data_IF_909443166126
#
_entry.id   IF_909443166126
#
_cell.length_a   1.000
_cell.length_b   1.000
_cell.length_c   1.000
_cell.angle_alpha   90.00
_cell.angle_beta   90.00
_cell.angle_gamma   90.00
#
_symmetry.space_group_name_H-M   'P 1'
#
loop_
_entity.id
_entity.type
_entity.pdbx_description
1 polymer ?
#
# COMPACT_ATOMS: atom_id res chain seq x y z
N UNK A 1 -36.77 -10.11 38.22
CA UNK A 1 -36.20 -8.77 39.21
C UNK A 1 -35.82 -7.64 38.08
N UNK A 2 -37.10 -6.92 38.10
CA UNK A 2 -37.12 -5.67 37.47
C UNK A 2 -36.63 -4.61 38.11
N UNK A 3 -35.78 -3.25 38.06
CA UNK A 3 -35.91 -1.80 37.78
C UNK A 3 -34.91 -1.44 37.28
N UNK A 4 -35.49 -0.24 36.62
CA UNK A 4 -34.80 0.34 35.68
C UNK A 4 -33.86 1.79 36.51
N UNK A 5 -33.06 2.57 35.88
CA UNK A 5 -33.05 4.21 35.57
C UNK A 5 -31.94 4.32 34.73
N UNK A 6 -32.49 4.89 33.39
CA UNK A 6 -32.81 6.66 32.95
C UNK A 6 -31.73 7.37 33.09
N UNK A 7 -31.69 7.67 32.11
CA UNK A 7 -30.71 9.25 31.25
C UNK A 7 -30.14 10.21 32.28
N UNK A 8 -29.26 10.95 31.24
CA UNK A 8 -29.25 12.03 31.26
C UNK A 8 -28.24 12.46 29.81
N UNK A 9 -28.54 13.11 29.21
CA UNK A 9 -28.27 13.90 27.99
C UNK A 9 -27.71 14.78 28.32
N UNK A 10 -26.19 15.66 27.79
CA UNK A 10 -26.18 16.64 27.70
C UNK A 10 -24.91 17.16 26.54
N UNK A 11 -25.57 17.78 25.43
CA UNK A 11 -25.39 18.44 24.14
C UNK A 11 -24.81 19.73 24.53
N UNK A 12 -23.77 20.26 24.31
CA UNK A 12 -22.89 21.75 24.54
C UNK A 12 -22.50 21.85 23.08
N UNK A 13 -23.02 22.65 22.06
CA UNK A 13 -22.77 23.05 20.87
C UNK A 13 -21.99 24.33 21.10
N UNK A 14 -20.50 24.62 20.71
CA UNK A 14 -19.61 25.77 21.34
C UNK A 14 -19.39 26.15 19.73
N UNK A 15 -19.42 27.30 18.72
CA UNK A 15 -19.33 27.80 17.67
C UNK A 15 -18.65 28.96 18.03
N UNK A 16 -17.70 29.33 17.80
CA UNK A 16 -16.55 30.19 17.63
C UNK A 16 -15.82 30.08 16.55
N UNK A 17 -16.15 31.09 15.81
CA UNK A 17 -15.76 32.20 14.38
C UNK A 17 -14.63 33.21 14.91
N UNK A 18 -13.81 33.35 13.71
CA UNK A 18 -13.10 34.43 13.41
C UNK A 18 -11.54 34.42 13.70
N UNK A 19 -10.54 34.43 13.12
CA UNK A 19 -10.41 35.54 12.14
C UNK A 19 -9.44 35.10 11.24
N UNK A 20 -9.61 35.99 9.97
CA UNK A 20 -8.62 35.56 8.56
C UNK A 20 -7.78 36.84 8.83
N UNK A 21 -6.79 36.23 8.75
CA UNK A 21 -5.16 37.27 8.45
C UNK A 21 -4.33 37.13 7.53
N UNK A 22 -4.06 37.78 6.71
CA UNK A 22 -3.40 37.91 5.34
C UNK A 22 -2.05 38.50 5.81
N UNK A 23 -1.22 37.53 5.04
CA UNK A 23 0.59 37.69 5.30
C UNK A 23 1.00 37.97 3.78
N UNK A 24 0.98 39.00 2.90
CA UNK A 24 1.46 38.96 1.52
C UNK A 24 3.11 40.11 1.81
N UNK A 25 4.12 39.42 1.11
CA UNK A 25 5.35 39.87 1.03
C UNK A 25 6.05 39.12 0.76
N UNK A 26 7.64 39.26 0.13
CA UNK A 26 7.68 39.61 -1.22
C UNK A 26 8.89 39.03 -1.96
N UNK A 27 8.63 39.11 -3.82
CA UNK A 27 9.61 38.60 -4.66
C UNK A 27 10.99 38.59 -3.83
N UNK A 28 11.82 37.94 -4.19
CA UNK A 28 13.05 37.48 -4.94
C UNK A 28 13.60 36.43 -6.07
N UNK A 29 13.39 37.17 -7.49
CA UNK A 29 14.52 36.71 -8.43
C UNK A 29 15.81 35.85 -7.91
N UNK A 30 16.16 34.90 -8.81
CA UNK A 30 17.30 34.44 -9.37
C UNK A 30 17.44 33.38 -10.02
N UNK A 31 17.63 33.80 -11.21
CA UNK A 31 17.84 33.16 -12.60
C UNK A 31 19.43 32.39 -13.18
N UNK A 32 19.24 31.40 -13.21
CA UNK A 32 20.26 30.54 -13.71
C UNK A 32 20.39 29.60 -14.44
N UNK A 33 20.79 30.13 -15.80
CA UNK A 33 20.64 29.15 -17.11
C UNK A 33 21.88 28.01 -16.86
N UNK A 34 22.06 26.87 -16.93
CA UNK A 34 22.88 26.12 -17.45
C UNK A 34 22.60 25.00 -18.03
N UNK A 35 23.16 24.52 -19.45
CA UNK A 35 22.73 23.62 -20.41
C UNK A 35 22.89 21.93 -20.55
N UNK A 36 22.52 22.07 -20.79
CA UNK A 36 22.02 19.89 -21.07
C UNK A 36 23.52 19.08 -21.32
N UNK A 37 23.40 18.23 -20.58
CA UNK A 37 23.72 16.63 -21.07
C UNK A 37 22.60 15.80 -21.16
N UNK A 38 22.44 15.12 -22.26
CA UNK A 38 21.35 14.42 -22.42
C UNK A 38 22.38 12.84 -22.77
N UNK A 39 21.81 12.31 -21.86
CA UNK A 39 22.23 10.66 -21.47
C UNK A 39 21.07 9.96 -21.76
N UNK A 40 20.21 9.19 -22.77
CA UNK A 40 19.31 8.50 -22.64
C UNK A 40 19.44 7.18 -22.40
N UNK A 41 18.89 6.90 -20.80
CA UNK A 41 18.74 5.36 -20.67
C UNK A 41 18.18 5.50 -20.94
N UNK A 42 17.24 3.95 -21.62
CA UNK A 42 15.96 3.63 -22.05
C UNK A 42 15.82 3.10 -21.04
N UNK A 43 15.51 2.63 -20.14
CA UNK A 43 15.07 1.82 -18.85
C UNK A 43 13.74 2.04 -18.55
N UNK A 44 12.46 0.89 -19.59
CA UNK A 44 11.45 1.13 -19.23
C UNK A 44 10.13 1.77 -18.82
N UNK A 45 9.85 2.95 -19.79
CA UNK A 45 8.30 3.05 -19.91
C UNK A 45 7.22 2.38 -20.00
N UNK A 46 6.86 1.79 -18.74
CA UNK A 46 5.73 1.08 -18.48
C UNK A 46 4.53 2.46 -17.96
N UNK A 47 5.07 3.18 -17.77
CA UNK A 47 3.73 4.99 -16.97
C UNK A 47 3.00 4.95 -18.29
N UNK A 48 1.88 5.42 -17.76
CA UNK A 48 0.75 5.19 -18.54
C UNK A 48 0.32 4.44 -20.05
N UNK A 49 -0.23 3.38 -20.18
CA UNK A 49 -1.08 2.96 -20.61
C UNK A 49 -2.42 2.41 -19.53
N UNK A 50 -3.24 3.52 -19.80
CA UNK A 50 -4.47 3.28 -19.27
C UNK A 50 -5.49 2.00 -18.71
N UNK A 51 -4.69 1.48 -17.39
CA UNK A 51 -5.11 -0.08 -17.47
C UNK A 51 -6.46 -0.16 -17.32
N UNK A 52 -7.34 -0.72 -18.15
CA UNK A 52 -8.40 -0.86 -18.22
C UNK A 52 -8.97 -2.16 -17.72
N UNK A 53 -8.09 -2.93 -17.47
CA UNK A 53 -8.71 -4.16 -16.31
C UNK A 53 -8.30 -3.92 -14.81
N UNK A 54 -7.50 -4.87 -14.37
CA UNK A 54 -6.87 -4.71 -12.75
C UNK A 54 -5.34 -4.08 -12.67
N UNK A 55 -4.94 -2.94 -12.43
CA UNK A 55 -3.34 -3.09 -12.34
C UNK A 55 -3.15 -3.72 -10.77
N UNK A 56 -1.69 -4.10 -11.16
CA UNK A 56 -1.44 -5.08 -9.73
C UNK A 56 -0.51 -3.93 -9.50
N UNK A 57 0.28 -3.78 -8.56
CA UNK A 57 1.00 -2.75 -7.76
C UNK A 57 2.33 -3.97 -6.92
N UNK A 58 3.70 -4.49 -7.11
CA UNK A 58 4.20 -4.90 -5.68
C UNK A 58 5.39 -4.01 -5.04
N UNK A 59 5.53 -3.42 -3.76
CA UNK A 59 6.30 -2.59 -3.21
C UNK A 59 7.10 -2.96 -2.13
N UNK A 60 8.15 -3.08 -2.52
CA UNK A 60 9.02 -3.90 -1.35
C UNK A 60 9.62 -2.71 -0.35
N UNK A 61 9.35 -1.77 0.02
CA UNK A 61 9.89 -0.81 0.53
C UNK A 61 10.78 -0.37 1.40
N UNK A 62 11.82 -0.68 2.61
CA UNK A 62 12.76 -0.48 2.54
C UNK A 62 13.56 -2.00 1.81
N UNK A 63 13.05 -2.36 2.21
CA UNK A 63 14.15 -3.87 2.08
C UNK A 63 14.86 -3.95 0.70
N UNK A 64 15.86 -4.40 1.18
CA UNK A 64 17.06 -4.45 0.06
C UNK A 64 17.06 -5.73 -0.29
N UNK A 65 16.32 -6.35 -1.67
CA UNK A 65 16.10 -7.29 -2.24
C UNK A 65 16.92 -7.38 -3.61
N UNK A 66 17.41 -7.95 -4.27
CA UNK A 66 17.86 -7.95 -5.31
C UNK A 66 16.92 -9.25 -6.52
N UNK A 67 16.38 -7.75 -7.50
CA UNK A 67 15.71 -8.68 -7.97
C UNK A 67 14.24 -9.38 -7.56
N UNK A 68 14.08 -8.56 -5.77
CA UNK A 68 12.51 -8.81 -5.82
C UNK A 68 11.17 -8.78 -6.69
N UNK A 69 10.37 -8.93 -5.54
CA UNK A 69 8.97 -8.60 -6.99
C UNK A 69 8.18 -7.63 -7.23
N UNK A 70 8.99 -6.61 -7.12
CA UNK A 70 8.51 -4.89 -7.33
C UNK A 70 8.70 -4.77 -8.53
N UNK A 71 7.50 -3.76 -9.13
CA UNK A 71 7.07 -3.53 -10.36
C UNK A 71 5.35 -3.40 -10.34
N UNK A 72 4.62 -3.04 -11.54
CA UNK A 72 3.08 -2.99 -12.02
C UNK A 72 2.90 -3.51 -13.15
N UNK A 73 1.99 -4.13 -13.14
CA UNK A 73 1.33 -5.23 -13.83
C UNK A 73 -0.03 -4.76 -14.37
N UNK A 74 -0.55 -4.42 -15.33
CA UNK A 74 -1.97 -4.25 -15.85
C UNK A 74 -2.93 -5.79 -15.89
N UNK A 75 -3.55 -6.08 -15.53
CA UNK A 75 -4.59 -8.02 -16.21
C UNK A 75 -5.67 -7.25 -16.80
N UNK A 76 -5.73 -8.00 -17.45
CA UNK A 76 -6.68 -7.56 -18.35
C UNK A 76 -8.31 -8.36 -18.13
N UNK A 77 -9.40 -7.89 -17.36
CA UNK A 77 -10.71 -8.18 -17.12
C UNK A 77 -11.37 -7.72 -17.33
N UNK A 78 -12.47 -7.66 -17.87
CA UNK A 78 -13.85 -6.85 -18.37
C UNK A 78 -15.12 -7.32 -17.44
N UNK A 79 -15.21 -7.99 -16.30
CA UNK A 79 -15.45 -8.62 -15.67
C UNK A 79 -15.13 -8.75 -13.98
N UNK A 80 -15.93 -8.62 -12.78
CA UNK A 80 -15.23 -8.74 -11.21
C UNK A 80 -14.51 -10.04 -11.60
N UNK A 81 -13.24 -9.91 -10.53
CA UNK A 81 -12.01 -10.92 -10.71
C UNK A 81 -11.81 -11.15 -9.24
N UNK A 82 -11.34 -12.09 -8.83
CA UNK A 82 -10.61 -12.47 -7.45
C UNK A 82 -9.42 -12.10 -7.40
N UNK A 83 -9.13 -11.47 -6.55
CA UNK A 83 -7.22 -11.24 -6.01
C UNK A 83 -6.37 -12.13 -6.46
N UNK A 84 -6.79 -13.15 -6.00
CA UNK A 84 -5.59 -13.93 -6.10
C UNK A 84 -5.68 -14.35 -7.03
N UNK A 85 -6.87 -14.71 -8.23
CA UNK A 85 -6.55 -14.80 -9.71
C UNK A 85 -5.82 -13.91 -10.68
N UNK A 86 -5.76 -12.52 -10.57
CA UNK A 86 -5.14 -11.32 -10.89
C UNK A 86 -4.24 -11.40 -10.17
N UNK A 87 -3.39 -11.65 -9.34
CA UNK A 87 -1.94 -12.36 -8.43
C UNK A 87 -1.33 -13.04 -9.24
N UNK A 88 -2.09 -14.66 -9.35
CA UNK A 88 -1.70 -15.34 -10.51
C UNK A 88 -1.34 -15.14 -11.86
N UNK A 89 -2.10 -14.34 -12.57
CA UNK A 89 -2.34 -13.65 -13.73
C UNK A 89 -1.10 -12.82 -13.92
N UNK A 90 -0.62 -12.09 -13.05
CA UNK A 90 0.45 -10.94 -12.85
C UNK A 90 1.76 -11.99 -12.80
N UNK A 91 1.64 -13.41 -12.53
CA UNK A 91 3.16 -14.10 -12.55
C UNK A 91 3.42 -13.96 -10.83
N UNK A 92 2.64 -13.58 -9.65
CA UNK A 92 2.74 -13.67 -8.73
C UNK A 92 2.41 -14.81 -7.71
N UNK A 93 3.35 -15.00 -7.39
CA UNK A 93 2.88 -16.09 -6.07
C UNK A 93 3.07 -15.43 -4.41
N UNK A 94 2.13 -15.95 -4.14
CA UNK A 94 1.86 -15.22 -2.51
C UNK A 94 1.54 -16.68 -1.88
N UNK A 95 2.36 -16.11 -0.35
CA UNK A 95 2.34 -17.47 0.72
C UNK A 95 1.86 -16.62 1.91
N UNK A 96 0.66 -16.97 2.17
CA UNK A 96 -0.45 -16.97 3.07
C UNK A 96 0.38 -17.65 4.89
N UNK A 97 -0.06 -16.79 6.24
CA UNK A 97 0.55 -17.46 7.15
C UNK A 97 -0.59 -18.63 7.51
N UNK A 98 0.31 -19.47 8.62
CA UNK A 98 -0.53 -20.70 8.98
C UNK A 98 -1.26 -20.45 9.59
N UNK A 99 -1.92 -19.48 10.68
CA UNK A 99 -2.70 -19.35 11.02
C UNK A 99 -3.92 -18.63 10.80
N UNK A 100 -3.61 -17.65 9.51
CA UNK A 100 -5.02 -17.00 8.73
C UNK A 100 -4.72 -17.38 7.24
N UNK A 101 -4.26 -18.42 6.73
CA UNK A 101 -4.12 -18.79 5.71
C UNK A 101 -3.86 -17.12 4.41
N UNK A 102 -4.50 -17.48 3.25
CA UNK A 102 -4.22 -15.76 2.79
C UNK A 102 -5.09 -14.57 3.28
N UNK A 103 -5.70 -14.56 3.89
CA UNK A 103 -6.30 -13.42 4.46
C UNK A 103 -4.84 -12.87 5.32
N UNK A 104 -3.75 -13.08 5.24
CA UNK A 104 -2.89 -12.40 5.89
C UNK A 104 -1.08 -12.89 4.64
N UNK A 105 -1.23 -12.11 4.25
CA UNK A 105 0.12 -12.54 3.41
C UNK A 105 1.81 -12.17 4.33
N UNK A 106 2.29 -13.68 4.27
CA UNK A 106 3.53 -13.38 4.38
C UNK A 106 4.32 -12.97 3.79
N UNK A 107 4.54 -13.73 2.67
CA UNK A 107 5.44 -13.24 1.27
C UNK A 107 4.89 -13.39 0.17
N UNK A 108 5.28 -12.51 -0.67
CA UNK A 108 5.49 -12.08 -2.32
C UNK A 108 6.35 -12.62 -3.36
N UNK A 109 6.35 -14.06 -3.99
CA UNK A 109 7.49 -14.15 -4.61
C UNK A 109 8.88 -14.74 -3.62
N UNK A 110 8.25 -15.05 -2.28
CA UNK A 110 9.13 -15.74 -1.49
C UNK A 110 10.10 -14.36 -0.60
N UNK A 111 9.52 -13.14 -0.88
CA UNK A 111 10.39 -11.94 -0.01
C UNK A 111 9.13 -11.68 0.60
N UNK A 112 9.82 -11.02 2.16
CA UNK A 112 11.49 -11.83 2.38
C UNK A 112 11.37 -13.25 2.75
N UNK A 113 12.45 -13.62 2.58
CA UNK A 113 12.79 -14.83 2.41
C UNK A 113 12.62 -15.52 3.94
N UNK A 114 12.82 -16.98 4.18
CA UNK A 114 12.45 -16.96 5.82
C UNK A 114 13.95 -17.05 6.53
N UNK A 115 15.09 -17.27 6.00
CA UNK A 115 16.50 -16.51 6.60
C UNK A 115 16.85 -15.55 6.67
N UNK A 116 16.11 -14.53 5.74
CA UNK A 116 16.31 -12.85 5.58
C UNK A 116 16.30 -12.33 7.37
N UNK A 117 17.27 -11.65 7.55
CA UNK A 117 17.10 -11.05 8.60
C UNK A 117 16.19 -9.94 8.34
N UNK A 118 15.67 -9.48 9.27
CA UNK A 118 14.99 -8.16 8.98
C UNK A 118 15.10 -6.91 10.30
N UNK A 119 16.03 -6.01 10.47
CA UNK A 119 16.42 -5.41 11.19
C UNK A 119 15.52 -4.55 11.93
N UNK A 120 14.62 -4.52 13.10
CA UNK A 120 14.09 -3.83 14.00
C UNK A 120 14.69 -2.59 14.31
N UNK A 121 14.49 -1.40 14.37
CA UNK A 121 14.79 0.50 15.07
C UNK A 121 15.64 0.08 16.26
N UNK A 122 15.61 -1.21 16.85
CA UNK A 122 16.45 -1.07 18.02
C UNK A 122 17.31 -2.45 17.71
N UNK A 123 17.62 -2.92 16.55
CA UNK A 123 18.98 -3.71 16.04
C UNK A 123 18.64 -4.73 16.29
N UNK A 124 17.53 -5.63 16.58
CA UNK A 124 17.28 -6.73 16.85
C UNK A 124 16.89 -7.37 15.46
N UNK A 125 17.36 -8.64 15.77
CA UNK A 125 16.93 -9.30 14.21
C UNK A 125 16.03 -9.82 14.21
N UNK A 126 14.62 -10.06 13.26
CA UNK A 126 13.63 -10.74 13.16
C UNK A 126 13.70 -11.44 11.80
N UNK A 127 13.15 -12.51 11.77
CA UNK A 127 12.96 -13.68 11.05
C UNK A 127 11.36 -13.80 10.72
N UNK A 128 11.28 -13.11 9.35
CA UNK A 128 9.78 -14.00 9.41
C UNK A 128 9.39 -15.39 9.11
N UNK A 129 8.27 -16.62 9.77
CA UNK A 129 8.41 -17.36 9.80
C UNK A 129 7.30 -18.08 9.07
N UNK A 130 6.44 -16.79 9.00
CA UNK A 130 4.83 -17.15 8.43
C UNK A 130 3.87 -18.13 9.37
N UNK A 131 3.87 -18.23 10.46
CA UNK A 131 3.73 -18.98 11.66
C UNK A 131 2.11 -18.47 12.15
N UNK A 132 1.95 -17.09 12.53
CA UNK A 132 1.03 -15.83 12.79
C UNK A 132 1.06 -14.97 12.60
N UNK A 133 0.41 -13.79 12.97
CA UNK A 133 0.42 -12.58 12.28
C UNK A 133 1.68 -11.95 12.38
N UNK A 134 2.55 -11.69 10.93
CA UNK A 134 3.99 -10.49 11.05
C UNK A 134 3.99 -9.56 12.03
N UNK A 135 5.17 -9.51 12.39
CA UNK A 135 5.46 -8.06 13.40
C UNK A 135 4.96 -7.00 12.79
N UNK A 136 4.57 -6.17 13.83
CA UNK A 136 4.18 -5.29 13.42
C UNK A 136 4.88 -4.03 12.73
N UNK A 137 6.27 -4.43 12.91
CA UNK A 137 6.86 -3.46 12.33
C UNK A 137 7.71 -3.95 11.28
N UNK A 138 7.27 -5.02 10.54
CA UNK A 138 7.62 -6.30 9.32
C UNK A 138 6.45 -7.07 8.61
N UNK A 139 5.47 -6.29 7.67
CA UNK A 139 4.64 -6.67 6.86
C UNK A 139 4.45 -6.10 5.57
N UNK A 140 3.25 -7.39 5.16
CA UNK A 140 2.93 -6.78 3.93
C UNK A 140 1.21 -6.56 4.13
N UNK A 141 1.25 -4.89 3.69
CA UNK A 141 -0.04 -4.28 3.86
C UNK A 141 -0.50 -4.24 2.30
N UNK A 142 -1.92 -4.37 2.32
CA UNK A 142 -2.79 -4.88 0.89
C UNK A 142 -3.78 -3.07 0.79
N UNK A 143 -3.21 -2.62 -0.46
CA UNK A 143 -4.06 -1.25 -0.77
C UNK A 143 -4.85 -1.97 -1.68
N UNK A 144 -6.64 -1.34 -2.41
CA UNK A 144 -6.97 -0.63 -2.74
C UNK A 144 -7.34 0.63 -3.57
N UNK A 145 -7.62 0.43 -4.72
CA UNK A 145 -7.71 1.92 -5.25
C UNK A 145 -9.18 1.52 -6.15
N UNK A 146 -10.25 2.04 -6.04
CA UNK A 146 -11.78 2.24 -6.69
C UNK A 146 -10.61 3.05 -8.26
N UNK A 147 -11.61 2.70 -9.50
CA UNK A 147 -11.53 3.20 -10.79
C UNK A 147 -11.89 4.55 -9.81
N UNK A 148 -11.00 5.92 -10.66
CA UNK A 148 -11.02 6.97 -10.60
C UNK A 148 -10.88 7.81 -9.13
N UNK A 149 -10.66 6.84 -7.82
CA UNK A 149 -10.71 6.54 -6.59
C UNK A 149 -9.50 7.05 -5.85
N UNK A 150 -9.44 7.09 -4.38
CA UNK A 150 -8.50 7.37 -3.35
C UNK A 150 -7.64 6.05 -3.20
N UNK A 151 -6.50 5.56 -2.87
CA UNK A 151 -6.00 4.56 -2.21
C UNK A 151 -6.30 4.33 -0.53
N UNK A 152 -6.94 3.58 -0.30
CA UNK A 152 -6.95 2.84 1.16
C UNK A 152 -6.68 1.24 1.28
N UNK A 153 -6.89 0.87 2.61
CA UNK A 153 -6.19 -0.89 2.82
C UNK A 153 -7.82 -1.01 2.65
N UNK A 154 -6.78 -2.43 2.06
CA UNK A 154 -8.25 -3.57 1.70
C UNK A 154 -8.74 -3.89 3.20
N UNK A 155 -10.49 -4.10 2.71
CA UNK A 155 -10.89 -4.38 3.71
C UNK A 155 -10.70 -5.75 4.45
N UNK A 156 -10.34 -6.39 3.41
CA UNK A 156 -10.48 -8.07 2.77
C UNK A 156 -9.19 -8.42 3.02
N UNK A 157 -8.86 -9.86 3.05
CA UNK A 157 -7.52 -10.19 2.91
C UNK A 157 -7.92 -10.93 1.27
N UNK A 158 -6.85 -11.18 1.04
CA UNK A 158 -6.57 -11.88 -0.30
C UNK A 158 -7.53 -12.75 -1.28
N UNK A 159 -8.05 -13.71 0.02
CA UNK A 159 -8.88 -15.08 0.22
C UNK A 159 -10.31 -14.67 -0.53
N UNK A 160 -10.57 -13.22 0.01
CA UNK A 160 -12.26 -13.34 -0.53
C UNK A 160 -12.42 -11.92 -1.33
N UNK A 161 -11.66 -10.94 -1.25
CA UNK A 161 -11.21 -9.92 -2.22
C UNK A 161 -11.24 -9.73 -3.57
N UNK A 162 -12.55 -9.61 -3.87
CA UNK A 162 -12.96 -9.08 -5.37
C UNK A 162 -12.25 -7.81 -5.92
N UNK A 163 -12.21 -7.68 -6.91
CA UNK A 163 -11.49 -6.59 -8.06
C UNK A 163 -12.53 -6.19 -9.13
N UNK A 164 -13.01 -4.98 -9.13
CA UNK A 164 -13.73 -4.61 -10.58
C UNK A 164 -12.23 -4.33 -11.76
N UNK A 165 -12.99 -3.63 -12.42
CA UNK A 165 -12.24 -3.33 -13.90
C UNK A 165 -11.95 -2.32 -13.84
N UNK A 166 -10.88 -1.41 -14.07
CA UNK A 166 -10.11 -0.54 -13.50
C UNK A 166 -9.55 -0.15 -12.16
N UNK A 167 -10.04 -0.80 -11.49
CA UNK A 167 -9.14 -0.96 -9.77
C UNK A 167 -7.91 -0.94 -10.00
N UNK A 168 -7.20 -0.93 -9.07
CA UNK A 168 -5.48 -1.23 -8.89
C UNK A 168 -5.43 -2.03 -7.25
N UNK A 169 -4.96 -2.96 -7.24
CA UNK A 169 -4.69 -3.48 -6.08
C UNK A 169 -2.91 -3.17 -5.63
N UNK A 170 -2.34 -3.33 -4.40
CA UNK A 170 -1.23 -2.85 -4.00
C UNK A 170 -0.95 -3.78 -3.02
N UNK A 171 0.49 -4.59 -2.70
CA UNK A 171 1.07 -4.85 -1.72
C UNK A 171 2.28 -4.60 -1.68
N UNK A 172 1.93 -3.87 -0.24
CA UNK A 172 3.31 -3.07 0.26
C UNK A 172 4.21 -3.70 1.26
N UNK A 173 5.16 -4.00 1.17
CA UNK A 173 5.78 -4.02 2.19
C UNK A 173 6.40 -3.03 3.07
N UNK A 174 5.82 -2.96 4.33
CA UNK A 174 7.27 -2.10 5.44
C UNK A 174 7.68 -2.51 6.11
N UNK A 175 8.80 -1.66 6.37
CA UNK A 175 10.03 -2.09 7.57
C UNK A 175 10.22 -0.91 8.10
N UNK A 176 10.24 -0.83 9.50
CA UNK A 176 9.98 0.23 10.21
C UNK A 176 9.44 1.46 9.87
N UNK A 177 8.11 1.31 10.61
CA UNK A 177 7.33 2.59 10.10
C UNK A 177 6.14 1.93 9.88
N UNK A 178 4.99 3.23 9.67
CA UNK A 178 3.75 2.90 9.25
C UNK A 178 3.32 2.84 7.77
N UNK A 179 2.74 2.23 6.91
CA UNK A 179 2.72 2.24 5.70
C UNK A 179 1.58 3.09 5.11
N UNK A 180 2.50 3.87 4.33
CA UNK A 180 2.36 5.32 3.06
C UNK A 180 1.13 4.77 2.39
N UNK A 181 0.28 5.68 2.39
CA UNK A 181 -0.74 5.62 1.26
C UNK A 181 0.14 5.69 -0.18
N UNK A 182 -0.21 4.87 -0.89
CA UNK A 182 0.69 4.77 -2.38
C UNK A 182 0.31 5.95 -3.21
N UNK A 183 1.26 6.52 -3.77
CA UNK A 183 1.23 7.39 -4.63
C UNK A 183 0.82 7.41 -6.42
N UNK A 184 0.82 6.37 -6.91
CA UNK A 184 0.24 6.25 -8.40
C UNK A 184 0.01 5.00 -8.33
#
# INVERSE_FOLDING_TARGET
MSLPRVLVTAAATAALLVTLAACASTAATSSSTTAASSSASASASSDSAECTGVRVVVETGDLAVENGPAGSTCISTTAPIAATAVLADAGLKTEGTTQYGDQVVCRVNGVPAADFALTAADGSQYFETCAAMPAAFAYWSLWVKPAGGEWAYAEEGLSTLQLQPGESLELLFTLNGAPASPSS
#
